data_IF_530110593178
#
_entry.id   IF_530110593178
#
_cell.length_a   1.000
_cell.length_b   1.000
_cell.length_c   1.000
_cell.angle_alpha   90.00
_cell.angle_beta   90.00
_cell.angle_gamma   90.00
#
_symmetry.space_group_name_H-M   'P 1'
#
loop_
_entity.id
_entity.type
_entity.pdbx_description
1 polymer ?
#
# COMPACT_ATOMS: atom_id res chain seq x y z
N UNK A 1 -51.11 -45.42 5.00
CA UNK A 1 -49.15 -45.76 5.13
C UNK A 1 -48.75 -44.66 3.95
N UNK A 2 -49.56 -43.85 3.16
CA UNK A 2 -48.73 -43.22 1.93
C UNK A 2 -48.03 -42.13 2.09
N UNK A 3 -48.20 -41.68 3.33
CA UNK A 3 -48.16 -39.96 3.57
C UNK A 3 -46.54 -39.98 3.80
N UNK A 4 -46.05 -40.94 4.49
CA UNK A 4 -44.84 -40.28 5.50
C UNK A 4 -43.67 -41.06 4.16
N UNK A 5 -43.54 -41.59 2.88
CA UNK A 5 -42.87 -41.70 1.96
C UNK A 5 -42.52 -40.75 0.69
N UNK A 6 -43.84 -39.69 0.88
CA UNK A 6 -43.97 -38.88 0.04
C UNK A 6 -43.11 -37.42 1.08
N UNK A 7 -43.17 -37.31 1.91
CA UNK A 7 -42.80 -36.64 3.04
C UNK A 7 -41.37 -36.89 3.18
N UNK A 8 -40.57 -37.74 3.16
CA UNK A 8 -39.35 -37.99 3.23
C UNK A 8 -38.67 -38.21 1.81
N UNK A 9 -39.74 -37.80 0.90
CA UNK A 9 -38.26 -37.73 -0.30
C UNK A 9 -38.35 -36.67 -0.68
N UNK A 10 -39.98 -35.64 -0.34
CA UNK A 10 -39.38 -34.08 -0.37
C UNK A 10 -37.98 -33.24 0.62
N UNK A 11 -38.56 -34.14 1.67
CA UNK A 11 -36.97 -33.73 2.55
C UNK A 11 -35.61 -34.31 1.68
N UNK A 12 -35.46 -34.94 1.28
CA UNK A 12 -34.42 -35.24 0.70
C UNK A 12 -33.89 -34.91 -0.32
N UNK A 13 -34.85 -34.15 -1.57
CA UNK A 13 -34.72 -33.42 -2.40
C UNK A 13 -34.16 -31.98 -1.93
N UNK A 14 -34.59 -31.59 -1.32
CA UNK A 14 -34.63 -29.85 -0.45
C UNK A 14 -33.30 -30.06 -0.12
N UNK A 15 -32.83 -31.52 0.82
CA UNK A 15 -31.77 -31.06 1.48
C UNK A 15 -30.16 -31.21 0.58
N UNK A 16 -30.55 -31.74 -0.75
CA UNK A 16 -29.69 -31.95 -1.85
C UNK A 16 -29.25 -30.70 -2.73
N UNK A 17 -30.72 -30.02 -2.90
CA UNK A 17 -30.45 -28.54 -3.71
C UNK A 17 -29.75 -27.71 -3.04
N UNK A 18 -29.97 -27.86 -1.35
CA UNK A 18 -29.16 -26.87 -0.57
C UNK A 18 -27.60 -27.09 -0.56
N UNK A 19 -27.11 -28.36 -0.53
CA UNK A 19 -26.04 -28.99 -0.55
C UNK A 19 -25.66 -28.69 -2.01
N UNK A 20 -25.91 -28.68 -3.03
CA UNK A 20 -25.35 -28.60 -4.23
C UNK A 20 -25.29 -27.04 -4.48
N UNK A 21 -26.45 -26.54 -3.72
CA UNK A 21 -25.77 -24.37 -3.76
C UNK A 21 -24.77 -24.27 -3.26
N UNK A 22 -24.69 -24.57 -1.96
CA UNK A 22 -23.54 -24.15 -0.70
C UNK A 22 -22.51 -24.85 -1.93
N UNK A 23 -22.14 -26.30 -2.58
CA UNK A 23 -20.97 -26.36 -2.85
C UNK A 23 -21.17 -26.04 -4.29
N UNK A 24 -21.74 -25.24 -4.97
CA UNK A 24 -21.45 -24.45 -6.10
C UNK A 24 -20.88 -22.81 -5.67
N UNK A 25 -21.30 -22.42 -4.75
CA UNK A 25 -21.00 -21.20 -3.83
C UNK A 25 -19.52 -21.22 -3.37
N UNK A 26 -19.19 -22.16 -2.71
CA UNK A 26 -17.88 -22.49 -2.59
C UNK A 26 -16.62 -22.69 -3.28
N UNK A 27 -16.99 -23.40 -4.54
CA UNK A 27 -16.19 -23.17 -6.04
C UNK A 27 -16.34 -21.95 -7.02
N UNK A 28 -17.28 -21.47 -6.66
CA UNK A 28 -17.32 -19.70 -7.08
C UNK A 28 -15.99 -19.10 -6.21
N UNK A 29 -15.98 -19.18 -4.96
CA UNK A 29 -15.63 -18.44 -3.93
C UNK A 29 -14.40 -19.11 -4.05
N UNK A 30 -13.84 -20.05 -4.33
CA UNK A 30 -12.17 -20.45 -4.33
C UNK A 30 -11.59 -20.54 -5.73
N UNK A 31 -12.71 -20.19 -6.84
CA UNK A 31 -12.45 -20.20 -8.59
C UNK A 31 -11.90 -18.02 -8.31
N UNK A 32 -12.96 -17.65 -7.88
CA UNK A 32 -12.70 -16.45 -7.90
C UNK A 32 -11.48 -15.41 -6.84
N UNK A 33 -11.05 -15.98 -6.46
CA UNK A 33 -9.69 -16.09 -5.04
C UNK A 33 -10.61 -15.34 -4.39
N UNK A 34 -9.53 -15.14 -2.96
CA UNK A 34 -10.26 -14.51 -1.92
C UNK A 34 -9.43 -13.12 -2.33
N UNK A 35 -9.82 -11.92 -2.38
CA UNK A 35 -9.42 -10.69 -2.68
C UNK A 35 -7.96 -10.50 -1.84
N UNK A 36 -7.31 -10.52 -2.63
CA UNK A 36 -5.63 -10.66 -1.96
C UNK A 36 -5.75 -9.86 -1.50
N UNK A 37 -5.34 -9.72 -0.16
CA UNK A 37 -5.35 -8.32 0.91
C UNK A 37 -3.79 -8.51 0.91
N UNK A 38 -3.62 -7.89 -0.23
CA UNK A 38 -1.80 -7.36 -0.48
C UNK A 38 -1.55 -7.02 0.66
N UNK A 39 -0.22 -7.08 1.18
CA UNK A 39 0.04 -6.71 2.53
C UNK A 39 0.36 -5.11 1.94
N UNK A 40 -0.19 -4.05 2.68
CA UNK A 40 0.20 -2.66 2.54
C UNK A 40 1.51 -2.36 2.29
N UNK A 41 2.07 -2.14 0.84
CA UNK A 41 3.32 -1.96 0.91
C UNK A 41 3.42 -1.19 1.42
N UNK A 42 4.74 -0.75 2.12
CA UNK A 42 5.45 0.08 3.04
C UNK A 42 6.50 1.09 1.55
N UNK A 43 6.47 2.13 1.77
CA UNK A 43 7.96 2.95 1.11
C UNK A 43 9.20 2.50 1.88
N UNK A 44 10.03 1.72 1.01
CA UNK A 44 12.00 1.44 1.32
C UNK A 44 12.50 3.21 1.52
N UNK A 45 12.20 3.29 2.85
CA UNK A 45 13.32 4.61 2.75
C UNK A 45 14.00 4.62 2.86
N UNK A 46 15.40 4.24 2.65
CA UNK A 46 16.45 4.64 1.75
C UNK A 46 16.44 4.57 0.34
N UNK A 47 15.40 4.16 -0.30
CA UNK A 47 14.81 4.32 -1.39
C UNK A 47 14.19 5.89 -1.54
N UNK A 48 13.89 6.12 -0.95
CA UNK A 48 12.97 7.23 -0.53
C UNK A 48 14.25 8.15 -0.66
N UNK A 49 14.66 8.40 0.41
CA UNK A 49 15.99 9.19 1.10
C UNK A 49 16.97 9.18 0.06
N UNK A 50 17.01 8.69 -0.88
CA UNK A 50 18.05 8.78 -2.13
C UNK A 50 17.22 9.29 -3.43
N UNK A 51 15.95 9.34 -3.32
CA UNK A 51 15.46 10.28 -4.61
C UNK A 51 15.13 11.37 -4.15
N UNK A 52 15.00 11.93 -2.88
CA UNK A 52 14.94 12.98 -2.31
C UNK A 52 16.23 13.80 -2.19
N UNK A 53 17.35 13.32 -2.26
CA UNK A 53 18.66 13.18 -2.16
C UNK A 53 18.85 13.86 -3.47
N UNK A 54 18.43 13.35 -4.33
CA UNK A 54 18.71 13.80 -5.65
C UNK A 54 18.11 14.58 -6.60
N UNK A 55 16.91 15.07 -5.61
CA UNK A 55 16.01 16.39 -6.37
C UNK A 55 16.41 17.59 -5.64
N UNK A 56 17.04 17.54 -4.48
CA UNK A 56 18.03 18.74 -3.93
C UNK A 56 19.06 19.13 -4.75
N UNK A 57 19.07 20.39 -4.82
CA UNK A 57 20.37 21.21 -5.43
C UNK A 57 21.37 21.21 -4.66
N UNK A 58 22.50 20.66 -4.85
CA UNK A 58 24.04 20.96 -3.71
C UNK A 58 24.24 22.12 -3.67
N UNK A 59 23.77 22.81 -4.44
CA UNK A 59 24.66 24.16 -4.21
C UNK A 59 23.54 25.08 -2.84
N UNK A 60 22.65 24.72 -2.63
CA UNK A 60 21.76 25.80 -1.68
C UNK A 60 22.89 24.98 -0.21
N UNK A 61 23.34 23.93 -0.23
CA UNK A 61 23.59 23.23 1.10
C UNK A 61 24.77 23.81 1.83
N UNK A 62 25.65 24.15 3.14
CA UNK A 62 26.82 24.25 3.01
C UNK A 62 27.96 23.17 3.44
N UNK A 63 27.37 21.74 3.08
CA UNK A 63 27.93 20.66 2.84
C UNK A 63 27.71 19.63 1.81
N UNK A 64 27.55 18.78 1.55
CA UNK A 64 27.54 17.82 0.21
C UNK A 64 26.37 17.18 1.40
N UNK A 65 24.79 17.32 1.06
CA UNK A 65 24.06 16.80 2.01
C UNK A 65 24.45 14.93 1.36
N UNK A 66 23.86 14.41 2.60
CA UNK A 66 24.06 12.52 2.53
C UNK A 66 22.45 12.40 3.23
N UNK A 67 22.85 11.14 3.19
CA UNK A 67 20.95 10.66 3.38
C UNK A 67 20.82 10.33 4.93
N UNK A 68 21.74 10.63 5.52
CA UNK A 68 21.78 10.78 7.02
C UNK A 68 21.26 11.95 7.63
N UNK A 69 21.07 13.38 6.30
CA UNK A 69 20.72 14.34 6.39
C UNK A 69 19.08 14.37 5.87
N UNK A 70 18.96 13.46 5.13
CA UNK A 70 17.20 13.59 5.13
C UNK A 70 16.37 12.92 6.16
N UNK A 71 15.61 13.41 6.86
CA UNK A 71 14.29 12.67 7.44
C UNK A 71 13.18 12.79 6.73
N UNK A 72 12.69 11.61 6.46
CA UNK A 72 11.09 11.22 5.87
C UNK A 72 10.73 10.80 7.26
N UNK A 73 9.17 10.87 6.62
CA UNK A 73 8.03 10.38 8.10
C UNK A 73 8.49 8.61 8.16
N UNK A 74 8.46 7.92 8.59
CA UNK A 74 8.75 6.23 8.59
C UNK A 74 7.13 5.72 8.50
N UNK A 75 7.47 4.93 8.02
CA UNK A 75 6.32 3.81 7.57
C UNK A 75 5.35 4.25 6.95
N UNK A 76 5.04 5.08 5.60
CA UNK A 76 4.67 5.50 4.66
C UNK A 76 3.63 4.72 4.06
N UNK A 77 2.68 3.95 4.03
CA UNK A 77 2.04 3.29 2.87
C UNK A 77 1.91 3.96 1.41
N UNK A 78 2.05 3.18 0.78
CA UNK A 78 1.95 3.33 -0.78
C UNK A 78 0.65 3.55 -1.27
N UNK A 79 -0.04 4.80 -1.27
CA UNK A 79 -1.00 5.24 -1.21
C UNK A 79 -1.05 5.88 -2.45
N UNK A 80 -1.82 6.25 -3.89
CA UNK A 80 -1.39 6.59 -4.76
C UNK A 80 -2.06 7.98 -4.27
N UNK A 81 -1.70 9.27 -4.88
CA UNK A 81 -2.13 10.51 -4.63
C UNK A 81 -1.94 10.99 -3.34
N UNK A 82 -1.06 10.08 -2.16
CA UNK A 82 -0.84 10.79 -0.95
C UNK A 82 0.37 11.67 -0.81
N UNK A 83 0.73 12.37 -0.45
CA UNK A 83 1.60 13.71 0.06
C UNK A 83 2.22 13.70 1.37
N UNK A 84 3.40 14.24 1.40
CA UNK A 84 4.11 14.11 2.85
C UNK A 84 5.75 15.04 1.94
N UNK A 85 5.90 15.28 3.31
CA UNK A 85 7.63 16.16 3.09
C UNK A 85 8.45 15.32 3.66
N UNK A 86 9.60 15.49 3.17
CA UNK A 86 10.66 15.45 3.70
C UNK A 86 11.55 16.27 4.15
N UNK A 87 11.91 15.95 5.56
CA UNK A 87 13.35 17.05 6.06
C UNK A 87 14.69 17.24 5.40
N UNK A 88 15.51 18.18 4.47
CA UNK A 88 16.71 17.62 4.67
C UNK A 88 18.05 18.55 5.02
N UNK A 89 18.45 18.13 5.84
CA UNK A 89 19.57 19.06 6.78
C UNK A 89 21.04 19.54 6.10
N UNK A 90 20.64 20.52 6.95
CA UNK A 90 22.63 21.34 6.21
C UNK A 90 22.39 22.38 5.24
N UNK A 91 20.77 22.90 4.76
CA UNK A 91 21.28 24.09 4.14
C UNK A 91 21.07 25.47 4.47
N UNK A 92 22.14 26.00 3.88
CA UNK A 92 22.97 27.27 4.19
C UNK A 92 24.27 27.50 3.44
N UNK A 93 25.04 28.95 4.30
CA UNK A 93 26.62 29.32 3.76
C UNK A 93 27.09 28.41 4.45
N UNK A 94 27.07 27.68 5.55
CA UNK A 94 28.11 27.03 6.20
C UNK A 94 28.11 27.93 7.71
N UNK A 95 27.73 28.80 7.80
CA UNK A 95 27.50 30.07 8.75
C UNK A 95 26.35 29.56 9.43
N UNK A 96 24.52 29.22 8.74
CA UNK A 96 23.54 28.86 9.48
C UNK A 96 23.01 27.76 8.76
N UNK A 97 22.71 26.62 9.77
CA UNK A 97 22.15 25.18 9.13
C UNK A 97 20.65 25.32 9.59
N UNK A 98 20.15 25.75 8.56
CA UNK A 98 19.11 25.51 8.15
C UNK A 98 18.47 23.84 7.36
N UNK A 99 17.21 24.07 6.87
CA UNK A 99 16.11 22.71 7.00
C UNK A 99 15.42 23.29 5.56
N UNK A 100 15.42 22.34 4.33
CA UNK A 100 14.67 22.18 3.50
C UNK A 100 13.76 21.15 2.86
N UNK A 101 12.73 21.84 3.03
CA UNK A 101 11.59 20.58 2.72
C UNK A 101 11.04 20.40 1.62
N UNK A 102 10.90 18.75 0.88
CA UNK A 102 10.90 18.82 -0.25
C UNK A 102 9.49 17.50 -0.23
N UNK A 103 8.65 18.19 -1.27
CA UNK A 103 7.50 17.36 -1.33
C UNK A 103 7.42 16.44 -2.11
N UNK A 104 6.82 15.05 -1.44
CA UNK A 104 6.88 14.16 -1.96
C UNK A 104 5.48 13.64 -2.21
N UNK A 105 5.34 13.27 -3.37
CA UNK A 105 3.64 12.81 -3.77
C UNK A 105 3.56 11.43 -4.43
N UNK A 106 3.55 10.37 -3.74
CA UNK A 106 3.41 8.67 -4.48
C UNK A 106 1.52 8.89 -5.61
N UNK A 107 2.04 8.47 -6.75
CA UNK A 107 1.66 8.60 -8.08
C UNK A 107 0.93 7.73 -8.46
N UNK A 108 1.51 6.60 -8.27
CA UNK A 108 0.83 5.14 -7.99
C UNK A 108 0.98 4.20 -6.86
N UNK A 109 0.31 3.13 -7.21
CA UNK A 109 0.09 1.69 -6.16
C UNK A 109 1.42 0.85 -6.56
N UNK A 110 2.53 1.52 -7.35
CA UNK A 110 3.82 0.71 -7.55
C UNK A 110 4.92 1.40 -6.86
N UNK A 111 4.68 2.80 -6.67
CA UNK A 111 5.64 3.46 -5.70
C UNK A 111 6.39 4.57 -6.45
N UNK A 112 5.86 4.98 -7.70
CA UNK A 112 6.26 5.90 -7.80
C UNK A 112 6.54 7.42 -7.86
N UNK A 113 7.10 8.31 -8.17
CA UNK A 113 7.44 9.27 -7.16
C UNK A 113 7.29 11.22 -7.90
N UNK A 114 6.54 11.75 -7.25
CA UNK A 114 6.54 13.15 -7.95
C UNK A 114 7.50 13.85 -6.63
N UNK A 115 8.74 14.42 -6.81
CA UNK A 115 9.22 15.47 -5.98
C UNK A 115 9.18 16.73 -6.37
N UNK A 116 8.97 17.82 -5.33
CA UNK A 116 8.83 19.41 -5.55
C UNK A 116 8.90 20.19 -4.49
#
# INVERSE_FOLDING_TARGET
>A
MTDQRSFARTVIALSLAVIACCALTFTIMLLAGSPAVQPQRVLDQDALARAVLNNVKSADFAKPPTIDDVSCPASIPVEAGREFECNVDGVGDGNSSGHAWVKVKIKDDQGDLSLG
#
